data_IF_135724682413
#
_entry.id   IF_135724682413
#
_cell.length_a   1.000
_cell.length_b   1.000
_cell.length_c   1.000
_cell.angle_alpha   90.00
_cell.angle_beta   90.00
_cell.angle_gamma   90.00
#
_symmetry.space_group_name_H-M   'P 1'
#
loop_
_entity.id
_entity.type
_entity.pdbx_description
1 polymer ?
#
# COMPACT_ATOMS: atom_id res chain seq x y z
N UNK A 1 -40.78 -34.59 40.86
CA UNK A 1 -41.97 -33.35 40.55
C UNK A 1 -40.84 -32.42 40.42
N UNK A 2 -40.55 -31.73 39.44
CA UNK A 2 -39.77 -30.63 38.47
C UNK A 2 -38.31 -30.63 39.29
N UNK A 3 -36.99 -30.89 37.63
CA UNK A 3 -36.32 -30.46 37.02
C UNK A 3 -36.64 -29.10 36.42
N UNK A 4 -35.13 -28.39 36.51
CA UNK A 4 -35.42 -27.22 35.50
C UNK A 4 -35.22 -25.76 36.27
N UNK A 5 -34.05 -25.30 36.54
CA UNK A 5 -33.28 -24.40 36.62
C UNK A 5 -32.06 -23.40 37.12
N UNK A 6 -31.11 -24.53 36.75
CA UNK A 6 -29.66 -23.72 36.54
C UNK A 6 -28.88 -24.57 35.83
N UNK A 7 -28.92 -24.92 34.41
CA UNK A 7 -28.30 -24.89 33.65
C UNK A 7 -27.95 -23.26 33.17
N UNK A 8 -26.87 -22.93 33.26
CA UNK A 8 -26.37 -21.50 32.30
C UNK A 8 -25.10 -20.57 33.17
N UNK A 9 -24.05 -20.62 32.25
CA UNK A 9 -22.77 -19.89 32.89
C UNK A 9 -22.10 -20.76 33.38
N UNK A 10 -21.32 -22.17 32.94
CA UNK A 10 -19.84 -21.96 33.01
C UNK A 10 -19.30 -22.51 31.98
N UNK A 11 -19.44 -22.32 30.71
CA UNK A 11 -18.55 -22.24 29.82
C UNK A 11 -17.48 -20.82 29.82
N UNK A 12 -17.12 -21.25 29.89
CA UNK A 12 -15.34 -19.88 29.90
C UNK A 12 -15.14 -20.57 28.87
N UNK A 13 -14.82 -19.65 27.87
CA UNK A 13 -14.41 -19.64 25.93
C UNK A 13 -12.64 -19.57 26.74
N UNK A 14 -12.14 -20.91 26.68
CA UNK A 14 -10.68 -20.84 27.52
C UNK A 14 -9.98 -20.73 25.98
N UNK A 15 -10.86 -21.02 24.93
CA UNK A 15 -10.05 -21.15 23.19
C UNK A 15 -9.83 -19.55 22.81
N UNK A 16 -10.44 -18.37 23.88
CA UNK A 16 -10.25 -16.80 22.86
C UNK A 16 -8.86 -16.48 23.22
N UNK A 17 -8.38 -17.12 24.71
CA UNK A 17 -7.11 -16.57 25.04
C UNK A 17 -5.75 -17.38 23.79
N UNK A 18 -5.91 -18.56 23.98
CA UNK A 18 -4.71 -19.38 23.39
C UNK A 18 -4.57 -18.96 21.76
N UNK A 19 -6.01 -18.73 21.33
CA UNK A 19 -5.82 -18.47 20.10
C UNK A 19 -5.14 -16.85 19.70
N UNK A 20 -5.30 -16.00 20.41
CA UNK A 20 -4.82 -14.07 20.33
C UNK A 20 -3.18 -14.80 20.53
N UNK A 21 -2.68 -15.50 21.80
CA UNK A 21 -1.18 -15.46 22.02
C UNK A 21 -0.39 -16.37 20.66
N UNK A 22 -1.23 -17.08 20.17
CA UNK A 22 -0.95 -18.28 18.75
C UNK A 22 -0.64 -16.70 18.01
N UNK A 23 -1.46 -15.98 17.51
CA UNK A 23 -1.93 -15.34 16.71
C UNK A 23 -0.22 -14.01 17.00
N UNK A 24 0.03 -13.61 17.71
CA UNK A 24 0.65 -12.68 18.79
C UNK A 24 1.94 -13.37 18.62
N UNK A 25 2.34 -14.29 18.78
CA UNK A 25 3.64 -15.10 18.49
C UNK A 25 4.02 -15.32 16.70
N UNK A 26 3.13 -15.70 16.05
CA UNK A 26 3.53 -15.69 14.46
C UNK A 26 3.22 -14.54 14.33
N UNK A 27 3.02 -13.25 14.65
CA UNK A 27 3.53 -11.77 13.88
C UNK A 27 4.80 -11.44 14.71
N UNK A 28 5.00 -11.76 15.77
CA UNK A 28 6.68 -11.82 16.08
C UNK A 28 7.04 -12.56 15.33
N UNK A 29 7.37 -14.06 15.16
CA UNK A 29 8.54 -14.44 14.42
C UNK A 29 8.55 -13.65 12.84
N UNK A 30 7.42 -13.68 12.26
CA UNK A 30 7.05 -12.98 10.99
C UNK A 30 8.13 -11.48 10.87
N UNK A 31 7.64 -10.88 11.91
CA UNK A 31 8.41 -9.69 12.10
C UNK A 31 9.63 -9.65 12.08
N UNK A 32 10.30 -10.86 13.48
CA UNK A 32 11.70 -10.80 13.24
C UNK A 32 12.38 -11.45 12.06
N UNK A 33 11.81 -12.30 11.22
CA UNK A 33 12.11 -12.91 9.91
C UNK A 33 12.56 -11.62 8.94
N UNK A 34 11.41 -10.62 9.27
CA UNK A 34 11.42 -9.08 8.25
C UNK A 34 13.14 -8.21 8.75
N UNK A 35 12.98 -8.15 10.05
CA UNK A 35 14.16 -7.63 10.52
C UNK A 35 15.77 -8.00 10.54
N UNK A 36 15.49 -9.33 10.81
CA UNK A 36 16.98 -10.19 10.69
C UNK A 36 17.39 -9.99 9.66
N UNK A 37 17.12 -10.37 8.13
CA UNK A 37 17.81 -10.14 6.81
C UNK A 37 17.99 -9.08 6.71
N UNK A 38 17.64 -7.85 6.56
CA UNK A 38 17.95 -6.14 6.97
C UNK A 38 18.85 -6.14 7.61
N UNK A 39 19.09 -6.30 8.80
CA UNK A 39 20.13 -6.08 9.97
C UNK A 39 21.44 -6.88 9.37
N UNK A 40 21.59 -8.27 8.96
CA UNK A 40 22.19 -9.52 8.20
C UNK A 40 23.29 -8.55 7.02
N UNK A 41 22.13 -8.09 6.06
CA UNK A 41 22.21 -7.68 5.12
C UNK A 41 23.58 -6.00 5.11
N UNK A 42 22.81 -5.09 6.38
CA UNK A 42 23.78 -4.14 6.73
C UNK A 42 25.20 -4.71 6.75
N UNK A 43 25.15 -5.62 8.18
CA UNK A 43 26.25 -5.97 8.04
C UNK A 43 27.46 -6.80 7.38
N UNK A 44 26.66 -7.08 6.60
CA UNK A 44 27.02 -8.14 4.96
C UNK A 44 28.38 -6.88 4.44
N UNK A 45 27.41 -5.31 4.25
CA UNK A 45 27.59 -4.21 3.62
C UNK A 45 28.76 -3.87 4.10
N UNK A 46 28.93 -3.76 5.51
CA UNK A 46 29.90 -3.04 6.23
C UNK A 46 31.18 -3.95 6.05
N UNK A 47 30.90 -5.50 6.29
CA UNK A 47 32.13 -6.29 5.93
C UNK A 47 32.78 -5.44 4.52
N UNK A 48 31.60 -5.83 3.65
CA UNK A 48 32.37 -5.68 2.17
C UNK A 48 32.69 -3.93 2.02
N UNK A 49 32.48 -3.06 2.85
CA UNK A 49 32.98 -2.01 2.90
C UNK A 49 34.32 -1.40 2.22
N UNK A 50 35.36 -2.02 2.71
CA UNK A 50 36.71 -1.13 2.58
C UNK A 50 37.06 -2.60 1.13
N UNK A 51 36.33 -3.65 0.36
CA UNK A 51 36.48 -4.13 -0.43
C UNK A 51 35.48 -3.38 -1.78
N UNK A 52 34.79 -2.39 -1.37
CA UNK A 52 34.11 -1.81 -2.81
C UNK A 52 35.00 -0.46 -2.94
N UNK A 53 34.73 -0.37 -4.23
CA UNK A 53 35.45 0.67 -4.70
C UNK A 53 34.75 2.18 -4.52
N UNK A 54 35.24 3.39 -4.56
CA UNK A 54 34.26 4.74 -4.26
C UNK A 54 32.81 4.93 -5.00
N UNK A 55 32.96 4.41 -6.35
CA UNK A 55 31.85 4.40 -6.90
C UNK A 55 31.32 2.47 -7.24
N UNK A 56 30.32 2.73 -6.61
CA UNK A 56 29.73 1.28 -7.15
C UNK A 56 27.82 1.19 -7.70
N UNK A 57 28.31 0.05 -8.47
CA UNK A 57 26.28 -0.19 -8.96
C UNK A 57 25.41 -0.43 -7.72
N UNK A 58 24.51 0.92 -8.27
CA UNK A 58 23.55 0.93 -7.25
C UNK A 58 22.18 0.10 -7.65
N UNK A 59 22.37 0.02 -8.89
CA UNK A 59 20.78 -0.56 -9.47
C UNK A 59 21.43 -1.58 -10.96
N UNK A 60 20.38 -2.79 -10.95
CA UNK A 60 20.87 -3.32 -12.26
C UNK A 60 19.89 -3.40 -13.31
N UNK A 61 20.05 -3.38 -15.01
CA UNK A 61 19.00 -3.33 -15.91
C UNK A 61 18.56 -4.70 -15.85
N UNK A 62 17.76 -5.25 -16.88
CA UNK A 62 17.38 -6.55 -17.06
C UNK A 62 18.01 -7.47 -17.36
N UNK A 63 19.27 -6.75 -18.38
CA UNK A 63 20.54 -7.90 -18.86
C UNK A 63 21.20 -7.99 -17.59
N UNK A 64 21.20 -7.40 -16.35
CA UNK A 64 22.24 -7.30 -15.40
C UNK A 64 23.55 -6.82 -15.35
N UNK A 65 23.56 -5.42 -16.29
CA UNK A 65 24.26 -4.49 -16.30
C UNK A 65 23.77 -3.49 -15.28
N UNK A 66 25.00 -3.00 -14.99
CA UNK A 66 24.42 -1.62 -14.02
C UNK A 66 24.04 0.03 -14.95
N UNK A 67 22.96 0.20 -14.26
CA UNK A 67 22.25 1.13 -15.42
C UNK A 67 22.26 2.48 -14.37
N UNK A 68 22.73 1.98 -13.00
CA UNK A 68 22.74 3.46 -11.85
C UNK A 68 24.59 3.02 -11.12
N UNK A 69 25.18 3.96 -11.48
CA UNK A 69 26.23 4.23 -10.63
C UNK A 69 26.13 5.30 -9.51
N UNK A 70 26.60 4.98 -8.44
CA UNK A 70 27.10 6.08 -7.26
C UNK A 70 27.62 5.80 -6.63
N UNK A 71 28.21 6.69 -5.29
CA UNK A 71 29.42 6.92 -4.40
C UNK A 71 29.10 5.90 -3.78
N UNK A 72 29.90 4.86 -3.00
CA UNK A 72 29.36 4.08 -2.13
C UNK A 72 28.81 4.06 -0.84
N UNK A 73 28.92 5.29 -0.67
CA UNK A 73 28.04 5.70 0.52
C UNK A 73 26.11 5.79 0.32
N UNK A 74 26.30 5.84 -0.89
CA UNK A 74 24.75 5.44 -1.39
C UNK A 74 24.09 3.77 -0.85
N UNK A 75 25.45 3.18 -0.74
CA UNK A 75 25.01 1.77 -0.33
C UNK A 75 24.14 1.44 0.54
N UNK A 76 24.47 2.68 2.00
CA UNK A 76 23.32 2.60 2.73
C UNK A 76 21.79 2.61 2.24
N UNK A 77 21.42 2.98 1.07
CA UNK A 77 20.06 3.23 0.99
C UNK A 77 19.53 2.62 0.97
N UNK A 78 19.34 1.13 0.65
CA UNK A 78 18.30 -0.24 0.77
C UNK A 78 18.03 -0.22 2.35
N UNK A 79 19.18 0.14 2.86
CA UNK A 79 19.33 -0.07 4.83
C UNK A 79 18.04 1.14 5.08
N UNK A 80 18.31 2.33 4.76
CA UNK A 80 17.30 3.44 5.23
C UNK A 80 16.15 3.38 4.94
N UNK A 81 16.11 3.00 3.66
CA UNK A 81 14.69 3.09 2.88
C UNK A 81 14.14 1.73 3.48
N UNK A 82 14.42 0.85 3.98
CA UNK A 82 13.82 -0.77 4.28
C UNK A 82 13.49 -0.44 5.53
N UNK A 83 14.53 0.24 6.56
CA UNK A 83 14.33 0.39 7.90
C UNK A 83 13.24 1.46 8.07
N UNK A 84 12.99 2.37 7.18
CA UNK A 84 11.89 3.22 7.68
C UNK A 84 10.55 2.66 7.07
N UNK A 85 10.50 1.74 6.07
CA UNK A 85 9.46 0.80 5.85
C UNK A 85 9.27 0.10 7.03
N UNK A 86 10.02 -0.55 7.72
CA UNK A 86 9.62 -1.19 9.16
C UNK A 86 9.47 -0.62 10.26
N UNK A 87 9.76 0.68 10.54
CA UNK A 87 9.35 1.52 11.16
C UNK A 87 7.58 1.62 11.51
N UNK A 88 7.65 2.32 10.02
CA UNK A 88 6.06 2.29 9.52
C UNK A 88 4.72 1.56 9.75
N UNK A 89 5.64 0.14 9.36
CA UNK A 89 4.62 -1.43 9.65
C UNK A 89 4.63 -1.42 10.71
N UNK A 90 5.24 -1.92 11.59
CA UNK A 90 5.42 -1.73 13.41
C UNK A 90 3.96 -0.71 13.92
N UNK A 91 4.42 0.82 13.50
CA UNK A 91 3.59 2.01 13.76
C UNK A 91 2.29 1.35 13.22
N UNK A 92 1.71 0.83 12.16
CA UNK A 92 0.61 0.65 11.71
C UNK A 92 0.12 -0.48 12.54
N UNK A 93 0.82 -1.65 12.60
CA UNK A 93 0.21 -3.18 13.82
C UNK A 93 0.08 -2.30 15.13
N UNK A 94 1.21 -1.45 15.65
CA UNK A 94 0.66 -0.74 17.21
C UNK A 94 -0.59 -0.41 16.73
N UNK A 95 -1.00 0.71 15.64
CA UNK A 95 -2.41 1.50 15.46
C UNK A 95 -3.86 0.35 15.75
N UNK A 96 -3.50 -0.52 14.27
CA UNK A 96 -4.39 -1.76 14.28
C UNK A 96 -4.78 -2.54 15.96
N UNK A 97 -3.71 -2.81 16.68
CA UNK A 97 -3.90 -3.37 17.85
C UNK A 97 -4.78 -2.71 18.91
N UNK A 98 -3.85 -1.47 19.11
CA UNK A 98 -4.41 -0.76 20.12
C UNK A 98 -6.05 0.43 19.76
N UNK A 99 -5.98 0.28 18.24
CA UNK A 99 -7.50 1.15 18.06
C UNK A 99 -8.81 0.33 17.75
N UNK A 100 -10.16 0.45 17.72
CA UNK A 100 -11.29 0.11 17.38
C UNK A 100 -10.99 -0.25 15.44
N UNK A 101 -11.32 -0.85 14.49
CA UNK A 101 -11.23 -0.47 13.12
C UNK A 101 -12.45 0.42 12.68
N UNK A 102 -13.72 0.18 13.79
CA UNK A 102 -14.99 1.35 13.32
C UNK A 102 -15.51 1.06 12.30
N UNK A 103 -15.26 -0.78 12.42
CA UNK A 103 -16.18 -1.69 11.13
C UNK A 103 -17.66 -1.99 12.17
N UNK A 104 -18.23 -1.58 11.34
CA UNK A 104 -19.69 -2.34 11.89
C UNK A 104 -20.19 -4.20 11.84
N UNK A 105 -18.68 -4.93 12.99
CA UNK A 105 -18.93 -5.71 12.69
C UNK A 105 -19.32 -6.04 14.11
N UNK A 106 -19.72 -7.85 14.66
CA UNK A 106 -19.43 -7.84 16.14
C UNK A 106 -18.04 -8.04 16.34
N UNK A 107 -18.11 -7.68 18.03
CA UNK A 107 -16.69 -8.18 18.82
C UNK A 107 -15.74 -9.34 18.48
N UNK A 108 -16.11 -10.46 17.94
CA UNK A 108 -15.70 -11.39 16.74
C UNK A 108 -14.88 -11.46 15.71
N UNK A 109 -16.52 -10.65 15.04
CA UNK A 109 -15.69 -10.14 13.91
C UNK A 109 -14.53 -9.02 13.76
N UNK A 110 -14.72 -8.19 14.57
CA UNK A 110 -13.57 -6.98 14.77
C UNK A 110 -12.05 -7.76 15.08
N UNK A 111 -12.21 -8.76 16.40
CA UNK A 111 -10.86 -9.43 16.57
C UNK A 111 -10.35 -10.03 15.73
N UNK A 112 -10.86 -10.83 14.79
CA UNK A 112 -11.09 -11.76 13.31
C UNK A 112 -10.38 -10.90 12.24
N UNK A 113 -10.81 -9.51 12.17
CA UNK A 113 -10.73 -8.56 11.15
C UNK A 113 -9.37 -8.37 11.11
N UNK A 114 -9.08 -7.78 12.54
CA UNK A 114 -7.24 -7.40 13.03
C UNK A 114 -6.56 -7.89 12.38
N UNK A 115 -6.60 -9.25 13.46
CA UNK A 115 -5.60 -10.79 13.13
C UNK A 115 -5.35 -10.84 11.46
N UNK A 116 -6.46 -10.65 10.70
CA UNK A 116 -5.78 -11.26 9.61
C UNK A 116 -5.56 -9.55 9.00
N UNK A 117 -5.83 -8.58 9.01
CA UNK A 117 -5.19 -7.31 8.79
C UNK A 117 -3.83 -7.01 9.20
N UNK A 118 -3.23 -7.61 10.66
CA UNK A 118 -1.93 -7.78 10.81
C UNK A 118 -1.44 -8.98 10.44
N UNK A 119 -1.89 -10.07 10.00
CA UNK A 119 -1.05 -10.91 8.81
C UNK A 119 -1.00 -10.23 7.23
N UNK A 120 -1.86 -9.63 6.76
CA UNK A 120 -1.47 -8.92 5.63
C UNK A 120 -0.50 -7.92 5.79
N UNK A 121 -0.28 -7.36 6.63
CA UNK A 121 0.56 -6.39 6.66
C UNK A 121 1.89 -6.98 6.90
N UNK A 122 1.84 -8.34 7.46
CA UNK A 122 3.13 -8.76 7.97
C UNK A 122 3.68 -9.56 6.43
N UNK A 123 2.83 -9.63 5.44
CA UNK A 123 3.24 -10.29 4.70
C UNK A 123 3.98 -9.19 3.56
N UNK A 124 3.07 -7.93 3.45
CA UNK A 124 3.61 -6.72 2.62
C UNK A 124 5.19 -6.27 3.49
N UNK A 125 5.23 -6.42 4.89
CA UNK A 125 6.35 -6.02 5.22
C UNK A 125 7.39 -7.10 4.91
N UNK A 126 7.05 -8.23 5.30
CA UNK A 126 7.95 -9.36 4.34
C UNK A 126 8.71 -9.27 3.10
N UNK A 127 7.58 -8.89 2.50
CA UNK A 127 7.85 -8.50 0.70
C UNK A 127 8.94 -6.96 0.47
N UNK A 128 9.08 -6.47 1.28
CA UNK A 128 9.97 -5.13 1.19
C UNK A 128 10.85 -5.48 2.32
N UNK A 129 10.98 -5.89 2.89
CA UNK A 129 12.21 -6.23 3.39
C UNK A 129 13.00 -7.45 2.74
N UNK A 130 12.34 -8.47 2.23
CA UNK A 130 13.06 -9.41 1.07
C UNK A 130 13.76 -8.51 0.16
N UNK A 131 12.87 -7.45 -0.75
CA UNK A 131 13.55 -6.59 -1.60
C UNK A 131 14.56 -6.18 -1.35
N UNK A 132 14.67 -4.93 -0.14
CA UNK A 132 15.74 -4.21 0.50
C UNK A 132 17.23 -4.67 0.90
N UNK A 133 16.92 -6.37 1.08
CA UNK A 133 17.85 -7.04 2.04
C UNK A 133 18.54 -8.03 0.63
N UNK A 134 17.93 -7.71 -0.29
CA UNK A 134 18.14 -9.18 -1.84
C UNK A 134 19.32 -7.45 -2.51
N UNK A 135 18.33 -6.22 -2.51
CA UNK A 135 18.75 -5.35 -3.17
C UNK A 135 20.18 -5.01 -2.51
N UNK A 136 19.98 -4.67 -1.20
CA UNK A 136 21.43 -4.61 -0.28
C UNK A 136 22.57 -5.34 -0.62
N UNK A 137 22.16 -6.96 -0.75
CA UNK A 137 22.79 -8.50 -1.50
C UNK A 137 23.69 -7.73 -2.68
N UNK A 138 22.93 -7.36 -3.53
CA UNK A 138 23.27 -7.18 -4.94
C UNK A 138 24.13 -5.99 -5.57
N UNK A 139 24.06 -4.96 -4.57
CA UNK A 139 24.77 -3.52 -4.37
C UNK A 139 26.16 -4.24 -3.06
N UNK A 140 26.12 -5.31 -2.33
CA UNK A 140 27.40 -5.22 -1.89
C UNK A 140 28.06 -6.50 -2.37
N UNK A 141 27.94 -7.35 -3.53
CA UNK A 141 28.23 -8.20 -4.23
C UNK A 141 28.68 -7.66 -5.59
N UNK A 142 28.19 -6.22 -5.75
CA UNK A 142 28.15 -5.89 -7.36
C UNK A 142 27.66 -7.14 -8.37
N UNK A 143 26.44 -7.59 -7.89
CA UNK A 143 26.09 -8.66 -8.75
C UNK A 143 24.56 -8.48 -9.18
N UNK A 144 23.89 -8.71 -10.16
CA UNK A 144 22.58 -8.34 -10.48
C UNK A 144 22.01 -9.09 -9.68
N UNK A 145 20.29 -8.67 -8.86
CA UNK A 145 19.77 -9.25 -8.56
C UNK A 145 19.00 -10.80 -9.40
N UNK A 146 18.98 -11.59 -9.30
CA UNK A 146 18.26 -12.60 -9.49
C UNK A 146 16.31 -12.33 -9.62
N UNK A 147 16.00 -11.45 -10.69
CA UNK A 147 14.66 -10.58 -10.92
C UNK A 147 13.83 -11.31 -11.25
N UNK A 148 14.25 -12.80 -12.22
CA UNK A 148 13.20 -13.57 -11.86
C UNK A 148 12.35 -14.62 -10.59
N UNK A 149 13.75 -14.67 -10.03
CA UNK A 149 13.33 -15.22 -8.96
C UNK A 149 12.64 -14.37 -7.65
N UNK A 150 13.11 -13.21 -7.60
CA UNK A 150 12.48 -12.37 -6.54
C UNK A 150 10.88 -12.27 -7.07
N UNK A 151 10.63 -12.04 -8.44
CA UNK A 151 9.29 -11.73 -9.13
C UNK A 151 8.53 -12.50 -8.99
N UNK A 152 8.83 -13.79 -8.76
CA UNK A 152 8.50 -15.34 -8.21
C UNK A 152 7.84 -15.21 -6.78
N UNK A 153 8.74 -14.82 -5.92
CA UNK A 153 8.58 -14.85 -4.38
C UNK A 153 7.36 -13.69 -4.50
N UNK A 154 7.60 -12.57 -5.07
CA UNK A 154 6.72 -11.08 -4.82
C UNK A 154 4.83 -11.33 -5.39
N UNK A 155 5.09 -12.54 -6.86
CA UNK A 155 4.14 -12.74 -7.21
C UNK A 155 3.01 -13.79 -5.90
N UNK A 156 4.04 -14.79 -5.35
CA UNK A 156 3.34 -15.22 -4.75
C UNK A 156 2.38 -14.75 -3.58
N UNK A 157 3.52 -13.78 -2.46
CA UNK A 157 3.32 -12.44 -1.54
C UNK A 157 2.14 -12.13 -2.16
N UNK A 158 2.10 -11.60 -3.24
CA UNK A 158 0.95 -10.81 -3.72
C UNK A 158 -0.32 -11.27 -3.57
N UNK A 159 -0.48 -12.68 -4.09
CA UNK A 159 -1.53 -13.88 -4.03
C UNK A 159 -1.95 -13.59 -2.89
N UNK A 160 -0.88 -13.98 -1.50
CA UNK A 160 -1.17 -13.75 -0.28
C UNK A 160 -2.24 -12.50 0.18
N UNK A 161 -1.48 -10.99 -0.25
CA UNK A 161 -2.36 -10.14 0.49
C UNK A 161 -3.50 -10.29 -0.50
N UNK A 162 -3.99 -10.39 -1.77
CA UNK A 162 -5.17 -10.85 -2.32
C UNK A 162 -6.21 -11.73 -1.49
N UNK A 163 -5.70 -12.55 -0.88
CA UNK A 163 -6.43 -13.71 -0.25
C UNK A 163 -6.99 -13.29 1.23
N UNK A 164 -5.88 -12.12 1.83
CA UNK A 164 -6.07 -11.81 3.15
C UNK A 164 -7.60 -10.74 2.81
N UNK A 165 -7.35 -9.61 2.09
CA UNK A 165 -8.71 -8.66 1.40
C UNK A 165 -9.33 -9.43 1.36
N UNK A 166 -9.26 -10.59 0.53
CA UNK A 166 -10.65 -11.29 0.72
C UNK A 166 -11.17 -12.04 1.67
N UNK A 167 -10.48 -12.27 2.57
CA UNK A 167 -11.01 -12.90 3.53
C UNK A 167 -11.48 -11.69 4.76
N UNK A 168 -10.83 -10.48 4.75
CA UNK A 168 -11.36 -9.48 5.43
C UNK A 168 -12.66 -9.07 4.95
N UNK A 169 -13.17 -9.08 3.52
CA UNK A 169 -14.18 -8.86 3.60
C UNK A 169 -14.93 -9.78 3.43
N UNK A 170 -15.33 -11.18 3.27
CA UNK A 170 -16.04 -11.91 4.08
C UNK A 170 -16.53 -11.82 5.45
N UNK A 171 -14.98 -11.51 6.52
CA UNK A 171 -15.27 -11.25 7.72
C UNK A 171 -16.21 -10.18 8.08
N UNK A 172 -16.23 -9.41 7.19
CA UNK A 172 -17.11 -8.12 7.36
C UNK A 172 -18.58 -8.05 6.66
N UNK A 173 -18.58 -8.93 6.09
CA UNK A 173 -20.02 -9.47 5.31
C UNK A 173 -20.53 -9.98 6.16
N UNK A 174 -19.71 -11.95 6.81
CA UNK A 174 -20.09 -12.32 8.00
C UNK A 174 -20.80 -12.34 9.26
N UNK A 175 -19.71 -11.22 9.74
CA UNK A 175 -19.78 -10.92 10.89
C UNK A 175 -20.74 -9.25 11.22
N UNK A 176 -21.42 -8.72 10.36
CA UNK A 176 -21.84 -7.63 10.27
C UNK A 176 -22.81 -7.39 11.05
N UNK A 177 -23.38 -6.19 11.77
CA UNK A 177 -23.96 -6.34 12.90
C UNK A 177 -25.17 -5.50 12.38
N UNK A 178 -26.56 -5.25 13.07
CA UNK A 178 -27.61 -4.26 12.44
C UNK A 178 -27.25 -2.92 13.68
N UNK A 179 -26.48 -3.26 14.88
CA UNK A 179 -26.33 -1.77 15.37
C UNK A 179 -25.91 -0.48 14.85
N UNK A 180 -26.39 0.37 15.26
CA UNK A 180 -26.09 2.07 14.13
C UNK A 180 -24.69 2.16 15.03
N UNK A 181 -23.64 1.88 15.30
CA UNK A 181 -23.17 2.63 15.73
C UNK A 181 -21.36 2.58 15.13
N UNK A 182 -20.28 3.22 14.14
CA UNK A 182 -18.82 3.97 14.55
C UNK A 182 -18.98 5.04 13.69
N UNK A 183 -18.43 5.99 14.48
CA UNK A 183 -17.82 7.44 14.25
C UNK A 183 -18.19 7.55 13.15
N UNK A 184 -18.79 8.03 11.94
CA UNK A 184 -18.67 8.38 10.58
C UNK A 184 -17.80 9.36 10.59
N UNK A 185 -16.79 9.97 11.49
CA UNK A 185 -16.30 10.83 11.29
C UNK A 185 -14.83 10.46 11.29
N UNK A 186 -14.46 9.31 11.78
CA UNK A 186 -13.02 8.24 12.02
C UNK A 186 -12.83 8.31 9.99
N UNK A 187 -13.77 7.25 10.02
CA UNK A 187 -13.53 7.08 8.56
C UNK A 187 -13.60 8.16 7.24
N UNK A 188 -14.00 9.11 7.42
CA UNK A 188 -14.64 10.77 6.55
C UNK A 188 -13.18 10.97 7.03
N UNK A 189 -12.46 10.85 8.02
CA UNK A 189 -11.36 12.00 8.27
C UNK A 189 -9.97 11.13 7.67
N UNK A 190 -10.13 9.87 7.71
CA UNK A 190 -9.15 8.32 7.38
C UNK A 190 -9.31 8.66 5.92
N UNK A 191 -10.52 8.96 4.85
CA UNK A 191 -10.79 9.00 3.62
C UNK A 191 -10.20 10.39 3.23
N UNK A 192 -10.13 11.80 3.81
CA UNK A 192 -9.22 13.04 3.31
C UNK A 192 -7.90 12.64 3.66
N UNK A 193 -7.16 12.43 4.95
CA UNK A 193 -6.18 12.04 4.95
C UNK A 193 -5.15 11.15 4.04
N UNK A 194 -5.49 9.58 3.74
CA UNK A 194 -4.94 9.01 3.33
C UNK A 194 -4.46 9.64 1.84
N UNK A 195 -5.77 9.59 1.00
CA UNK A 195 -5.16 10.01 -0.58
C UNK A 195 -4.48 11.46 -0.33
N UNK A 196 -4.46 12.07 0.38
CA UNK A 196 -3.10 13.42 0.26
C UNK A 196 -2.03 13.11 0.93
N UNK A 197 -1.63 12.10 1.95
CA UNK A 197 -0.61 11.56 2.07
C UNK A 197 0.04 10.80 0.66
N UNK A 198 -0.87 9.96 0.37
CA UNK A 198 -0.42 9.25 -1.12
C UNK A 198 -0.14 10.16 -2.16
N UNK A 199 -0.80 11.02 -2.37
CA UNK A 199 0.25 11.94 -3.10
C UNK A 199 0.82 12.49 -3.15
N UNK A 200 1.16 13.10 -2.23
CA UNK A 200 2.24 13.52 -1.37
C UNK A 200 3.26 12.97 -1.16
N UNK A 201 3.44 11.85 -1.13
CA UNK A 201 4.22 10.61 -1.25
C UNK A 201 4.41 10.29 -2.65
N UNK A 202 3.63 10.36 -3.25
CA UNK A 202 4.09 10.31 -4.92
C UNK A 202 4.39 11.49 -5.79
N UNK A 203 4.43 13.03 -5.20
CA UNK A 203 4.86 13.82 -5.74
C UNK A 203 6.59 14.07 -4.82
N UNK A 204 6.74 13.39 -3.90
CA UNK A 204 7.98 13.41 -3.53
C UNK A 204 8.86 12.03 -4.14
N UNK A 205 8.33 11.39 -4.31
CA UNK A 205 8.59 9.87 -4.75
C UNK A 205 9.85 10.64 -6.85
N UNK A 206 8.49 11.17 -7.25
CA UNK A 206 8.65 11.94 -8.41
C UNK A 206 9.86 13.25 -8.60
N UNK A 207 9.77 13.64 -7.51
CA UNK A 207 10.87 14.56 -6.70
C UNK A 207 12.66 14.12 -6.88
N UNK A 208 12.17 12.94 -5.84
CA UNK A 208 13.86 12.33 -6.11
C UNK A 208 14.34 11.69 -7.44
N UNK A 209 13.26 10.61 -7.69
CA UNK A 209 13.71 10.34 -9.49
C UNK A 209 13.25 11.58 -10.36
N UNK A 210 13.29 12.63 -10.55
CA UNK A 210 12.84 13.78 -11.15
C UNK A 210 14.48 13.98 -12.60
N UNK A 211 15.73 13.84 -11.81
CA UNK A 211 16.94 13.85 -12.15
C UNK A 211 17.20 12.52 -12.71
N UNK A 212 16.64 11.65 -12.77
CA UNK A 212 17.37 10.08 -12.59
C UNK A 212 16.72 9.66 -13.96
N UNK A 213 15.26 10.10 -14.36
CA UNK A 213 14.78 9.62 -15.75
C UNK A 213 15.45 10.19 -16.73
N UNK A 214 16.13 9.50 -17.55
CA UNK A 214 17.36 9.58 -18.22
C UNK A 214 17.90 10.63 -19.15
N UNK A 215 19.20 11.29 -18.26
CA UNK A 215 19.72 12.32 -18.40
C UNK A 215 21.36 11.19 -18.32
N UNK A 216 21.54 11.32 -19.73
CA UNK A 216 22.90 10.83 -20.41
C UNK A 216 22.84 9.69 -21.10
N UNK A 217 24.00 9.31 -21.66
CA UNK A 217 24.74 9.81 -22.77
C UNK A 217 24.04 10.10 -24.54
N UNK A 218 22.85 10.41 -24.42
CA UNK A 218 22.80 10.35 -26.16
C UNK A 218 21.55 11.68 -25.84
N UNK A 219 21.93 12.96 -25.36
CA UNK A 219 22.29 13.80 -25.90
C UNK A 219 23.53 12.93 -27.21
N UNK A 220 24.65 12.56 -26.85
CA UNK A 220 25.56 13.68 -25.80
C UNK A 220 25.99 14.88 -27.08
N UNK A 221 25.48 14.88 -28.42
CA UNK A 221 25.46 15.74 -29.39
C UNK A 221 24.16 16.52 -29.83
N UNK A 222 22.49 16.20 -29.83
CA UNK A 222 21.77 16.92 -29.92
C UNK A 222 20.44 18.18 -29.69
N UNK A 223 21.41 19.15 -30.18
CA UNK A 223 20.87 20.33 -29.23
C UNK A 223 19.70 21.00 -29.27
N UNK A 224 18.50 20.23 -29.47
CA UNK A 224 16.91 20.61 -29.26
C UNK A 224 16.29 19.96 -27.63
N UNK A 225 17.29 19.03 -27.21
CA UNK A 225 17.12 17.77 -26.88
C UNK A 225 17.02 18.61 -24.90
N UNK A 226 15.28 18.44 -24.27
CA UNK A 226 15.14 18.37 -22.99
C UNK A 226 14.63 17.53 -22.47
N UNK A 227 14.87 16.53 -21.53
CA UNK A 227 14.03 15.75 -20.12
C UNK A 227 13.00 14.77 -20.54
N UNK A 228 13.43 13.33 -21.46
CA UNK A 228 12.47 13.18 -22.06
C UNK A 228 12.38 12.00 -21.06
N UNK A 229 11.23 10.84 -20.72
CA UNK A 229 11.24 9.84 -20.16
C UNK A 229 10.32 8.44 -20.43
N UNK A 230 10.59 7.19 -20.57
CA UNK A 230 10.23 5.70 -21.25
C UNK A 230 9.08 5.97 -20.93
N UNK A 231 7.79 5.94 -21.50
CA UNK A 231 6.41 5.07 -21.66
C UNK A 231 6.61 4.33 -22.40
N UNK A 232 6.48 2.87 -21.68
CA UNK A 232 6.30 1.50 -21.93
C UNK A 232 4.79 1.34 -22.41
N UNK A 233 3.82 2.52 -22.06
CA UNK A 233 2.66 2.35 -22.64
C UNK A 233 2.60 2.38 -24.19
N UNK A 234 3.07 3.90 -24.51
CA UNK A 234 3.31 3.75 -25.78
C UNK A 234 4.68 3.80 -26.39
N UNK A 235 5.32 2.75 -26.45
CA UNK A 235 6.60 1.92 -26.14
C UNK A 235 7.18 3.45 -26.80
N UNK A 236 7.91 4.34 -26.09
CA UNK A 236 8.48 5.46 -26.84
C UNK A 236 8.77 6.58 -25.09
N UNK A 237 9.81 7.25 -26.15
CA UNK A 237 10.08 8.10 -24.90
C UNK A 237 9.25 9.73 -25.65
N UNK A 238 9.22 10.68 -24.09
CA UNK A 238 8.44 11.30 -24.34
C UNK A 238 8.43 12.40 -23.06
N UNK A 239 8.18 13.76 -23.31
CA UNK A 239 8.35 15.09 -22.24
C UNK A 239 8.29 14.01 -20.67
N UNK A 240 9.11 14.26 -19.96
CA UNK A 240 8.99 13.40 -18.79
C UNK A 240 7.90 14.47 -17.56
N UNK A 241 7.63 16.14 -18.05
CA UNK A 241 6.78 16.51 -17.38
C UNK A 241 5.58 15.73 -17.71
N UNK A 242 5.23 15.04 -18.70
CA UNK A 242 3.93 14.08 -18.53
C UNK A 242 3.75 13.16 -17.23
N UNK A 243 4.82 12.77 -16.58
CA UNK A 243 4.53 12.40 -15.41
C UNK A 243 4.02 13.53 -14.50
N UNK A 244 4.14 14.37 -14.35
CA UNK A 244 3.28 15.61 -13.95
C UNK A 244 1.90 15.55 -13.86
N UNK A 245 1.67 14.82 -14.90
CA UNK A 245 -0.26 14.70 -15.53
C UNK A 245 -0.99 13.98 -14.78
N UNK A 246 -0.74 12.84 -13.87
CA UNK A 246 -1.29 12.36 -13.26
C UNK A 246 -1.36 12.97 -11.69
N UNK A 247 -0.38 13.59 -10.96
CA UNK A 247 -0.64 14.48 -9.91
C UNK A 247 -0.95 15.00 -10.02
N UNK A 248 -1.25 16.36 -10.95
CA UNK A 248 -2.18 17.30 -11.34
C UNK A 248 -3.51 17.23 -11.41
N UNK A 249 -3.81 16.02 -12.08
CA UNK A 249 -5.25 14.98 -12.37
C UNK A 249 -5.67 14.75 -10.77
N UNK A 250 -4.68 13.88 -10.10
CA UNK A 250 -5.21 13.45 -8.59
C UNK A 250 -5.59 14.68 -7.73
N UNK A 251 -4.55 15.71 -7.97
CA UNK A 251 -5.00 16.93 -6.98
C UNK A 251 -6.20 17.86 -6.89
N UNK A 252 -6.29 17.77 -8.48
CA UNK A 252 -7.85 18.75 -9.09
C UNK A 252 -8.58 17.88 -8.40
N UNK A 253 -9.21 16.16 -9.05
CA UNK A 253 -9.93 15.33 -7.82
C UNK A 253 -10.27 15.45 -6.53
N UNK A 254 -9.33 15.18 -5.67
CA UNK A 254 -9.00 15.26 -4.59
C UNK A 254 -9.63 16.81 -3.84
N UNK A 255 -9.43 17.96 -4.38
CA UNK A 255 -9.88 19.11 -4.21
C UNK A 255 -11.37 19.25 -4.12
N UNK A 256 -11.57 18.51 -5.86
CA UNK A 256 -13.22 18.50 -6.18
C UNK A 256 -14.08 17.61 -5.69
N UNK A 257 -13.60 16.43 -4.73
CA UNK A 257 -14.36 15.60 -3.81
C UNK A 257 -13.67 15.90 -2.51
N UNK A 258 -13.25 17.11 -2.20
CA UNK A 258 -13.65 17.56 -0.40
C UNK A 258 -14.49 18.94 -0.61
N UNK A 259 -14.89 19.32 -1.70
CA UNK A 259 -15.39 20.74 -1.79
C UNK A 259 -16.67 19.76 -1.62
N UNK A 260 -17.11 18.82 -2.50
CA UNK A 260 -18.40 17.94 -2.36
C UNK A 260 -18.97 17.26 -1.28
N UNK A 261 -17.41 17.34 -0.48
CA UNK A 261 -17.63 16.09 0.57
C UNK A 261 -18.25 16.97 1.54
N UNK A 262 -17.88 18.37 1.25
CA UNK A 262 -17.66 19.48 2.92
C UNK A 262 -19.23 20.12 2.31
N UNK A 263 -19.48 20.04 1.18
CA UNK A 263 -20.81 20.91 0.80
C UNK A 263 -22.23 19.72 1.13
N UNK A 264 -21.97 18.46 0.88
CA UNK A 264 -22.67 17.33 1.69
C UNK A 264 -22.92 17.29 3.02
N UNK A 265 -21.65 17.20 3.57
CA UNK A 265 -21.89 16.92 5.16
C UNK A 265 -22.36 18.77 5.66
N UNK A 266 -22.58 19.48 4.73
CA UNK A 266 -23.44 21.17 5.62
C UNK A 266 -24.50 20.56 5.46
N UNK A 267 -25.16 19.69 3.99
CA UNK A 267 -26.19 19.47 3.65
C UNK A 267 -27.12 18.28 4.70
N UNK A 268 -26.22 17.82 5.67
CA UNK A 268 -26.12 16.39 5.84
C UNK A 268 -26.61 15.29 5.51
N UNK A 269 -26.21 14.94 4.31
CA UNK A 269 -26.46 14.09 3.20
C UNK A 269 -25.02 12.88 3.00
N UNK A 270 -25.30 11.91 4.12
CA UNK A 270 -24.27 10.87 4.66
C UNK A 270 -24.06 9.80 3.32
N UNK A 271 -25.04 10.02 2.32
CA UNK A 271 -24.66 8.78 1.57
C UNK A 271 -23.71 9.59 0.63
N UNK A 272 -23.61 10.71 0.09
CA UNK A 272 -23.01 11.73 -0.53
C UNK A 272 -21.73 11.63 -0.15
N UNK A 273 -21.30 12.28 0.93
CA UNK A 273 -20.03 12.09 2.14
C UNK A 273 -19.39 10.75 1.53
N UNK A 274 -20.20 9.34 1.76
CA UNK A 274 -19.63 8.28 2.11
C UNK A 274 -19.61 7.92 0.14
N UNK A 275 -19.83 8.57 -0.55
CA UNK A 275 -19.62 8.38 -1.94
C UNK A 275 -18.32 8.88 -2.08
N UNK A 276 -18.03 10.33 -1.72
CA UNK A 276 -17.24 11.18 -2.14
C UNK A 276 -15.36 10.66 -1.34
N UNK A 277 -15.97 9.87 -0.25
CA UNK A 277 -14.81 9.54 0.39
C UNK A 277 -14.23 8.17 0.18
N UNK A 278 -14.84 7.07 -0.50
CA UNK A 278 -14.41 6.09 -1.55
C UNK A 278 -13.90 6.69 -2.58
N UNK A 279 -14.27 7.81 -3.18
CA UNK A 279 -13.68 7.88 -4.79
C UNK A 279 -12.57 8.60 -4.48
N UNK A 280 -12.12 9.37 -3.16
CA UNK A 280 -10.94 9.57 -3.19
C UNK A 280 -10.18 8.96 -2.78
N UNK A 281 -10.49 7.54 -1.90
CA UNK A 281 -9.80 6.35 -1.49
C UNK A 281 -8.87 5.95 -2.82
N UNK A 282 -10.10 5.60 -3.91
CA UNK A 282 -9.78 4.81 -4.89
C UNK A 282 -8.97 5.74 -5.85
N UNK A 283 -9.35 6.96 -6.17
CA UNK A 283 -8.29 8.02 -7.00
C UNK A 283 -6.70 7.97 -6.15
N UNK A 284 -7.16 8.07 -4.91
CA UNK A 284 -5.59 7.96 -4.31
C UNK A 284 -4.49 6.81 -4.57
N UNK A 285 -5.25 5.98 -4.18
CA UNK A 285 -4.48 4.69 -4.17
C UNK A 285 -4.11 4.13 -5.84
N UNK A 286 -5.19 4.32 -6.84
CA UNK A 286 -4.74 4.07 -8.23
C UNK A 286 -3.85 5.20 -8.40
N UNK A 287 -4.18 6.68 -8.65
CA UNK A 287 -2.91 7.24 -8.73
C UNK A 287 -1.79 7.41 -8.59
N UNK A 288 -1.37 6.67 -7.21
CA UNK A 288 -0.29 6.71 -6.51
C UNK A 288 0.21 5.38 -7.08
N UNK A 289 -0.51 4.25 -7.15
CA UNK A 289 0.50 2.89 -7.71
C UNK A 289 0.88 3.08 -9.84
N UNK A 290 -0.37 3.93 -10.08
CA UNK A 290 0.17 4.87 -11.87
C UNK A 290 1.32 4.81 -11.69
N UNK A 291 1.36 6.40 -10.61
CA UNK A 291 2.80 7.35 -10.55
C UNK A 291 3.93 6.24 -10.52
N UNK A 292 3.67 5.17 -9.31
CA UNK A 292 5.15 4.31 -9.30
C UNK A 292 5.75 3.72 -10.49
N UNK A 293 4.06 3.05 -11.19
CA UNK A 293 4.46 2.05 -12.56
C UNK A 293 5.17 2.98 -13.80
N UNK A 294 4.60 3.88 -13.59
CA UNK A 294 5.13 5.46 -14.70
C UNK A 294 6.57 5.58 -14.25
N UNK A 295 6.99 5.99 -13.11
CA UNK A 295 8.39 5.82 -12.42
C UNK A 295 9.37 5.12 -12.48
N UNK A 296 8.67 3.62 -12.71
CA UNK A 296 9.52 2.51 -12.65
C UNK A 296 9.30 1.91 -14.44
N UNK A 297 9.19 2.52 -15.18
CA UNK A 297 9.33 2.64 -17.36
C UNK A 297 8.00 1.25 -16.87
N UNK A 298 7.04 0.83 -16.60
CA UNK A 298 6.27 -0.20 -15.90
C UNK A 298 5.24 -0.17 -16.76
N UNK A 299 4.54 -1.08 -17.63
CA UNK A 299 3.58 -0.57 -18.35
C UNK A 299 2.06 -0.83 -17.56
N UNK A 300 1.30 0.57 -17.74
CA UNK A 300 0.04 0.52 -16.45
C UNK A 300 -0.73 -0.64 -17.55
N UNK A 301 -1.26 -1.28 -16.73
CA UNK A 301 -1.78 -2.93 -17.23
C UNK A 301 -3.18 -2.30 -17.24
N UNK A 302 -4.11 -3.27 -18.36
CA UNK A 302 -5.42 -2.95 -18.71
C UNK A 302 -6.15 -3.52 -17.53
N UNK A 303 -6.13 -4.20 -16.98
CA UNK A 303 -6.45 -4.87 -15.58
C UNK A 303 -6.24 -3.73 -14.40
N UNK A 304 -5.44 -3.11 -14.42
CA UNK A 304 -5.44 -1.64 -13.49
C UNK A 304 -6.59 -0.57 -13.52
N UNK A 305 -6.67 -0.56 -15.03
CA UNK A 305 -7.74 0.87 -15.60
C UNK A 305 -8.81 -0.22 -14.82
N UNK A 306 -9.19 -1.37 -15.66
CA UNK A 306 -10.59 -2.03 -15.08
C UNK A 306 -10.94 -1.92 -14.62
N UNK A 307 -10.31 -2.20 -12.96
CA UNK A 307 -10.20 -2.43 -11.55
C UNK A 307 -10.58 -0.83 -11.45
N UNK A 308 -9.77 0.09 -11.73
CA UNK A 308 -10.33 1.33 -11.41
C UNK A 308 -11.56 1.93 -11.21
N UNK A 309 -12.05 1.73 -12.98
CA UNK A 309 -12.99 2.06 -13.70
C UNK A 309 -14.34 1.27 -12.91
N UNK A 310 -13.85 -0.12 -13.09
CA UNK A 310 -15.08 -0.84 -12.17
C UNK A 310 -15.58 -0.33 -10.37
N UNK A 311 -14.33 0.05 -9.56
CA UNK A 311 -14.70 0.32 -8.35
C UNK A 311 -15.04 1.84 -8.06
N UNK A 312 -14.87 2.72 -9.19
CA UNK A 312 -15.63 3.89 -9.21
C UNK A 312 -17.17 3.91 -9.90
N UNK A 313 -17.40 2.86 -10.61
CA UNK A 313 -18.93 2.28 -11.19
C UNK A 313 -19.53 1.55 -9.94
N UNK A 314 -19.16 0.76 -9.17
CA UNK A 314 -19.36 0.20 -7.87
C UNK A 314 -20.16 1.25 -7.13
N UNK A 315 -18.90 2.12 -6.59
CA UNK A 315 -19.29 3.41 -5.80
C UNK A 315 -20.30 4.22 -6.45
N UNK A 316 -20.77 4.58 -7.23
CA UNK A 316 -21.48 5.35 -7.58
C UNK A 316 -22.76 4.69 -7.82
N UNK A 317 -22.86 3.22 -8.20
CA UNK A 317 -24.12 2.17 -8.82
C UNK A 317 -24.70 2.24 -6.76
N UNK A 318 -23.63 1.93 -6.26
CA UNK A 318 -24.10 1.76 -4.94
C UNK A 318 -24.70 3.18 -4.05
N UNK A 319 -24.32 4.40 -4.58
CA UNK A 319 -25.00 5.34 -4.21
C UNK A 319 -26.06 5.78 -4.72
N UNK A 320 -26.85 5.64 -5.61
CA UNK A 320 -27.45 5.54 -6.85
C UNK A 320 -28.63 4.99 -5.85
N UNK A 321 -28.54 3.44 -5.61
CA UNK A 321 -29.33 2.31 -5.20
C UNK A 321 -29.79 3.20 -3.89
N UNK A 322 -28.75 3.38 -3.07
CA UNK A 322 -28.75 3.95 -1.49
C UNK A 322 -29.99 5.04 -1.72
N UNK A 323 -29.57 6.20 -2.31
CA UNK A 323 -30.59 7.50 -2.75
C UNK A 323 -32.14 6.81 -3.36
N UNK A 324 -32.11 6.08 -3.87
CA UNK A 324 -33.36 6.13 -4.30
C UNK A 324 -34.34 5.38 -3.59
N UNK A 325 -33.32 3.99 -2.60
CA UNK A 325 -33.97 3.43 -1.62
C UNK A 325 -34.44 4.99 0.31
N UNK A 326 -33.92 5.96 -0.02
CA UNK A 326 -34.57 6.70 0.78
C UNK A 326 -35.64 7.54 0.59
N UNK A 327 -35.33 7.58 -0.48
CA UNK A 327 -36.47 8.47 -1.42
C UNK A 327 -37.72 8.01 -1.28
N UNK A 328 -37.94 6.13 -1.74
CA UNK A 328 -39.15 5.75 -1.91
C UNK A 328 -39.45 5.36 0.02
N UNK A 329 -38.77 5.30 0.82
CA UNK A 329 -39.37 5.55 2.51
C UNK A 329 -39.96 6.62 2.90
N UNK A 330 -39.90 8.10 2.11
CA UNK A 330 -40.04 9.25 2.63
C UNK A 330 -41.44 9.57 1.63
N UNK A 331 -41.92 8.97 0.83
CA UNK A 331 -43.10 9.13 -0.03
C UNK A 331 -43.83 7.78 0.21
#
# INVERSE_FOLDING_TARGET
>A
MVYLERIGNKTEFHGGEDMNQKIILIHRILFSVCVIPLATSLIFYLIKWNQLPDEIGMHFDFEGNFDVVSSKIYGFYPHVIGGLILAGMAGANHLIETKNTGLKITEKGEKLFKAVLILTLDCFTFMWSSYFSFWAYSVSTQSPLNTRLYGRIESVIMVLLLIGVGIQNYICIKYKTEKKYVDSNLMHRLSRLIPWLLTAGGIWAIAESWNRHPSDEELYFNPEYQGLAYFENFNAFGDKRLLLIPQILIIALLVIFEILSAKATKANNNILVSLTDKLKLICGVFFFWWNLLLDTETRIGIVSVGLFGLLCIISIVTYITRKNKIIKKEN
#
